data_IF_602771527752
#
_entry.id   IF_602771527752
#
_cell.length_a   1.000
_cell.length_b   1.000
_cell.length_c   1.000
_cell.angle_alpha   90.00
_cell.angle_beta   90.00
_cell.angle_gamma   90.00
#
_symmetry.space_group_name_H-M   'P 1'
#
loop_
_entity.id
_entity.type
_entity.pdbx_description
1 polymer ?
#
# COMPACT_ATOMS: atom_id res chain seq x y z
N UNK A 1 13.26 -9.60 38.50
CA UNK A 1 12.34 -10.36 37.66
C UNK A 1 11.46 -9.79 36.83
N UNK A 2 11.64 -9.25 35.63
CA UNK A 2 10.02 -8.81 34.75
C UNK A 2 9.49 -9.52 34.27
N UNK A 3 8.36 -10.01 34.63
CA UNK A 3 7.07 -10.86 34.39
C UNK A 3 6.14 -10.05 33.22
N UNK A 4 6.66 -11.22 31.92
CA UNK A 4 6.02 -10.81 30.79
C UNK A 4 4.93 -11.92 30.60
N UNK A 5 3.47 -10.90 30.12
CA UNK A 5 2.24 -11.73 30.19
C UNK A 5 2.65 -12.30 29.03
N UNK A 6 2.58 -13.57 28.86
CA UNK A 6 2.39 -14.86 27.29
C UNK A 6 1.00 -15.06 27.00
N UNK A 7 -0.09 -14.68 27.83
CA UNK A 7 -1.25 -15.01 27.37
C UNK A 7 -1.84 -14.47 26.17
N UNK A 8 -2.67 -14.88 25.17
CA UNK A 8 -3.26 -14.77 24.01
C UNK A 8 -4.06 -13.94 24.09
N UNK A 9 -3.91 -12.50 23.40
CA UNK A 9 -4.62 -11.33 23.44
C UNK A 9 -5.62 -11.83 22.69
N UNK A 10 -6.90 -11.20 22.88
CA UNK A 10 -8.15 -11.13 22.16
C UNK A 10 -7.64 -11.06 20.39
N UNK A 11 -8.69 -12.09 19.94
CA UNK A 11 -8.20 -12.24 18.77
C UNK A 11 -9.93 -11.57 17.98
N UNK A 12 -9.52 -10.86 17.45
CA UNK A 12 -10.24 -9.67 16.49
C UNK A 12 -10.89 -10.96 15.41
N UNK A 13 -12.26 -10.61 15.10
CA UNK A 13 -13.27 -11.72 14.15
C UNK A 13 -12.90 -11.44 12.72
N UNK A 14 -11.91 -10.45 12.52
CA UNK A 14 -11.09 -10.50 10.86
C UNK A 14 -12.52 -9.44 9.88
N UNK A 15 -13.06 -8.98 10.32
CA UNK A 15 -14.90 -8.75 9.22
C UNK A 15 -14.32 -7.16 9.15
N UNK A 16 -13.40 -6.59 10.07
CA UNK A 16 -13.28 -5.32 9.35
C UNK A 16 -11.40 -5.31 7.79
N UNK A 17 -11.74 -7.03 8.06
CA UNK A 17 -10.54 -7.06 6.70
C UNK A 17 -10.84 -7.35 5.40
N UNK A 18 -12.09 -7.57 5.52
CA UNK A 18 -12.84 -8.33 4.19
C UNK A 18 -13.09 -7.63 3.10
N UNK A 19 -13.20 -6.07 3.39
CA UNK A 19 -13.31 -5.12 2.50
C UNK A 19 -12.09 -4.31 2.12
N UNK A 20 -10.99 -4.80 2.92
CA UNK A 20 -9.53 -4.11 2.38
C UNK A 20 -8.76 -4.52 2.38
N UNK A 21 -8.87 -6.04 2.21
CA UNK A 21 -7.81 -7.31 1.42
C UNK A 21 -8.17 -7.82 0.51
N UNK A 22 -6.92 -7.78 -0.36
CA UNK A 22 -7.39 -7.63 -1.89
C UNK A 22 -6.20 -8.32 -2.47
N UNK A 23 -5.29 -9.83 -2.01
CA UNK A 23 -4.18 -10.00 -2.08
C UNK A 23 -3.55 -10.65 -3.51
N UNK A 24 -5.09 -10.38 -4.55
CA UNK A 24 -4.36 -11.08 -5.81
C UNK A 24 -4.14 -9.35 -6.77
N UNK A 25 -4.61 -8.17 -6.43
CA UNK A 25 -4.41 -7.30 -6.23
C UNK A 25 -2.35 -6.71 -6.29
N UNK A 26 -2.64 -7.26 -4.80
CA UNK A 26 -1.00 -6.99 -4.44
C UNK A 26 -0.13 -7.64 -5.51
N UNK A 27 -0.42 -8.97 -5.49
CA UNK A 27 0.32 -9.83 -6.42
C UNK A 27 0.83 -9.08 -7.70
N UNK A 28 -0.61 -8.59 -8.37
CA UNK A 28 -0.55 -7.60 -9.93
C UNK A 28 0.50 -6.42 -9.54
N UNK A 29 0.34 -5.61 -8.70
CA UNK A 29 1.60 -4.80 -8.43
C UNK A 29 2.40 -5.28 -8.66
N UNK A 30 2.96 -6.01 -7.57
CA UNK A 30 4.36 -6.54 -7.79
C UNK A 30 4.94 -7.26 -8.73
N UNK A 31 4.20 -7.50 -10.17
CA UNK A 31 4.53 -7.64 -11.11
C UNK A 31 4.68 -6.48 -12.44
N UNK A 32 4.38 -4.99 -11.70
CA UNK A 32 4.84 -3.84 -12.44
C UNK A 32 6.26 -3.48 -11.87
N UNK A 33 6.35 -2.37 -13.23
CA UNK A 33 7.43 -1.31 -13.20
C UNK A 33 7.63 -0.69 -11.58
N UNK A 34 8.54 0.15 -11.25
CA UNK A 34 8.74 0.44 -9.90
C UNK A 34 8.33 2.24 -10.26
N UNK A 35 7.18 2.50 -9.26
CA UNK A 35 6.50 3.90 -9.76
C UNK A 35 7.22 4.95 -10.08
N UNK A 36 8.84 5.19 -8.93
CA UNK A 36 9.58 6.01 -9.58
C UNK A 36 10.81 5.33 -10.45
N UNK A 37 10.86 4.35 -11.15
CA UNK A 37 11.63 4.13 -12.15
C UNK A 37 12.42 5.44 -12.79
N UNK A 38 13.17 5.32 -13.56
CA UNK A 38 13.75 6.50 -14.23
C UNK A 38 13.21 7.63 -13.19
N UNK A 39 13.32 7.74 -12.10
CA UNK A 39 13.34 9.24 -11.05
C UNK A 39 14.45 9.51 -10.85
N UNK A 40 15.38 10.50 -11.32
CA UNK A 40 16.23 11.42 -10.91
C UNK A 40 16.74 11.21 -9.13
N UNK A 41 17.67 10.28 -9.11
CA UNK A 41 18.42 10.32 -7.62
C UNK A 41 17.97 8.87 -6.91
N UNK A 42 16.97 8.28 -7.84
CA UNK A 42 16.78 6.83 -7.74
C UNK A 42 17.26 5.91 -8.37
N UNK A 43 18.04 4.73 -7.76
CA UNK A 43 18.40 3.40 -8.20
C UNK A 43 17.25 2.61 -8.17
N UNK A 44 16.99 1.80 -9.09
CA UNK A 44 15.97 1.07 -8.72
C UNK A 44 16.25 -0.34 -8.80
N UNK A 45 16.44 -1.09 -7.30
CA UNK A 45 16.66 -2.31 -6.78
C UNK A 45 16.29 -4.04 -7.71
N UNK A 46 15.21 -3.81 -7.84
CA UNK A 46 14.46 -5.01 -8.66
C UNK A 46 13.66 -5.94 -8.00
N UNK A 47 13.18 -5.99 -6.74
CA UNK A 47 13.00 -6.43 -6.23
C UNK A 47 11.61 -5.67 -6.04
N UNK A 48 10.39 -5.84 -6.11
CA UNK A 48 9.22 -5.41 -6.81
C UNK A 48 8.50 -5.70 -5.33
N UNK A 49 7.93 -4.40 -4.54
CA UNK A 49 6.81 -4.48 -3.29
C UNK A 49 5.62 -4.02 -3.49
N UNK A 50 4.59 -4.32 -2.67
CA UNK A 50 3.37 -3.33 -3.01
C UNK A 50 2.96 -2.39 -1.81
N UNK A 51 3.29 -1.46 -2.05
CA UNK A 51 3.72 -0.54 -0.74
C UNK A 51 2.01 0.48 -0.38
N UNK A 52 2.00 0.51 0.82
CA UNK A 52 0.47 0.84 1.36
C UNK A 52 0.89 2.50 1.60
N UNK A 53 0.25 3.19 1.87
CA UNK A 53 0.32 4.97 2.21
C UNK A 53 -0.85 4.92 3.11
N UNK A 54 -0.81 5.70 4.41
CA UNK A 54 -1.63 6.07 5.16
C UNK A 54 -2.52 7.58 4.46
N UNK A 55 -2.02 7.91 3.79
CA UNK A 55 -2.65 9.49 3.02
C UNK A 55 -3.58 9.24 2.06
N UNK A 56 -3.66 8.09 1.56
CA UNK A 56 -5.19 7.55 1.20
C UNK A 56 -6.76 8.20 1.72
N UNK A 57 -6.38 8.71 3.20
CA UNK A 57 -7.84 9.31 3.74
C UNK A 57 -8.57 7.93 4.05
N UNK A 58 -8.29 7.10 4.17
CA UNK A 58 -9.24 5.47 3.76
C UNK A 58 -9.56 5.07 4.97
N UNK A 59 -8.47 4.95 5.68
CA UNK A 59 -8.64 4.64 6.79
C UNK A 59 -8.79 5.37 8.43
N UNK A 60 -9.93 4.45 8.78
CA UNK A 60 -10.39 5.72 10.49
C UNK A 60 -8.89 4.69 10.75
N UNK A 61 -9.26 5.44 12.62
CA UNK A 61 -8.09 4.88 13.47
C UNK A 61 -7.94 3.29 13.83
N UNK A 62 -7.15 2.38 13.46
CA UNK A 62 -6.70 1.04 13.98
C UNK A 62 -6.94 0.36 12.81
N UNK A 63 -7.58 0.72 11.60
CA UNK A 63 -7.92 0.04 10.63
C UNK A 63 -6.65 0.55 9.21
N UNK A 64 -6.55 -0.87 8.80
CA UNK A 64 -5.67 -1.10 7.71
C UNK A 64 -5.62 0.10 6.27
N UNK A 65 -5.35 0.51 5.14
CA UNK A 65 -5.07 0.82 4.28
C UNK A 65 -5.91 -0.29 3.52
N UNK A 66 -6.87 0.49 2.57
CA UNK A 66 -7.43 -0.82 1.27
C UNK A 66 -6.33 -1.11 0.27
N UNK A 67 -5.89 -2.71 0.29
CA UNK A 67 -5.46 -3.08 -1.04
C UNK A 67 -5.08 -2.32 -2.27
N UNK A 68 -6.25 -2.22 -2.92
CA UNK A 68 -6.58 -1.33 -3.78
C UNK A 68 -5.82 0.34 -3.94
N UNK A 69 -5.69 0.82 -2.91
CA UNK A 69 -4.66 1.78 -3.34
C UNK A 69 -3.08 1.57 -2.71
N UNK A 70 -2.58 0.86 -3.23
CA UNK A 70 -1.40 0.35 -2.80
C UNK A 70 -0.53 0.72 -4.32
N UNK A 71 0.70 0.81 -4.28
CA UNK A 71 1.79 1.51 -5.47
C UNK A 71 2.74 -0.04 -5.67
N UNK A 72 3.23 -0.09 -6.98
CA UNK A 72 4.51 -0.45 -7.19
C UNK A 72 5.41 -0.18 -6.51
N UNK A 73 6.11 -0.54 -6.25
CA UNK A 73 7.91 0.32 -5.54
C UNK A 73 9.28 -0.99 -5.28
N UNK A 74 10.77 -0.79 -5.51
CA UNK A 74 11.21 -1.77 -5.37
C UNK A 74 11.27 -1.48 -3.79
N UNK A 75 11.98 -2.58 -3.40
CA UNK A 75 12.46 -2.59 -1.77
C UNK A 75 13.19 -1.49 -1.24
N UNK A 76 14.50 -0.93 -2.41
CA UNK A 76 15.11 0.29 -2.17
C UNK A 76 13.79 1.18 -1.90
N UNK A 77 12.99 1.39 -2.65
CA UNK A 77 12.09 2.58 -2.93
C UNK A 77 11.39 2.45 -1.55
N UNK A 78 10.58 1.28 -1.68
CA UNK A 78 9.83 0.92 -0.21
C UNK A 78 10.34 1.43 0.94
N UNK A 79 11.46 1.39 1.29
CA UNK A 79 12.12 1.52 2.62
C UNK A 79 12.76 2.47 2.94
N UNK A 80 12.81 3.86 1.62
CA UNK A 80 13.08 4.96 1.78
C UNK A 80 11.76 5.76 1.79
N UNK A 81 11.01 5.66 1.24
CA UNK A 81 9.36 6.16 1.60
C UNK A 81 9.44 5.81 3.10
N UNK A 82 9.32 4.53 3.96
CA UNK A 82 8.96 4.60 4.96
C UNK A 82 10.35 5.16 6.06
N UNK A 83 11.38 5.54 5.86
CA UNK A 83 12.46 5.94 6.51
C UNK A 83 12.16 7.62 6.32
N UNK A 84 11.69 7.59 5.44
CA UNK A 84 11.71 9.56 5.59
C UNK A 84 10.45 10.21 5.67
N UNK A 85 9.36 9.36 5.68
CA UNK A 85 8.32 9.56 5.46
C UNK A 85 7.32 10.21 4.24
N UNK A 86 6.00 9.80 3.89
CA UNK A 86 5.90 10.10 2.49
C UNK A 86 5.53 11.40 1.74
N UNK A 87 5.04 12.31 2.71
CA UNK A 87 5.62 13.85 1.95
C UNK A 87 7.02 14.10 1.71
N UNK A 88 7.79 14.07 1.96
CA UNK A 88 8.91 14.26 2.17
C UNK A 88 9.47 13.58 0.76
N UNK A 89 9.51 11.93 0.76
CA UNK A 89 9.41 10.99 -0.45
C UNK A 89 8.42 11.37 -1.81
N UNK A 90 7.39 11.95 -1.42
CA UNK A 90 6.31 12.34 -2.74
C UNK A 90 7.08 13.75 -3.02
N UNK A 91 7.53 14.84 -2.20
CA UNK A 91 8.05 15.90 -3.14
C UNK A 91 9.29 15.64 -4.11
N UNK A 92 10.38 14.91 -3.19
CA UNK A 92 11.48 14.59 -3.39
C UNK A 92 11.50 13.98 -5.17
N UNK A 93 10.55 12.69 -5.17
CA UNK A 93 10.57 11.97 -6.78
C UNK A 93 9.12 12.94 -7.43
N UNK A 94 8.73 13.92 -6.78
CA UNK A 94 7.53 14.30 -7.52
C UNK A 94 6.49 13.58 -8.13
N UNK A 95 6.13 12.99 -6.96
CA UNK A 95 4.89 12.15 -7.36
C UNK A 95 4.05 11.97 -6.36
N UNK A 96 2.21 11.66 -6.68
CA UNK A 96 1.35 11.43 -5.44
C UNK A 96 1.03 9.84 -5.42
N UNK A 97 0.95 9.40 -4.12
CA UNK A 97 1.05 7.51 -3.92
C UNK A 97 -0.55 7.67 -3.98
N UNK A 98 -1.33 8.43 -3.46
CA UNK A 98 -2.68 7.74 -3.60
C UNK A 98 -3.30 8.15 -4.89
N UNK A 99 -3.06 9.03 -5.84
CA UNK A 99 -3.49 9.30 -7.13
C UNK A 99 -2.90 8.19 -7.75
N UNK A 100 -1.63 8.12 -7.56
CA UNK A 100 -0.38 6.70 -8.61
C UNK A 100 -1.57 5.24 -7.78
N UNK A 101 -2.06 5.11 -6.82
CA UNK A 101 -2.58 4.02 -5.89
C UNK A 101 -3.94 3.70 -6.88
N UNK A 102 -4.80 5.10 -6.62
CA UNK A 102 -6.28 4.72 -7.61
C UNK A 102 -6.06 4.81 -8.80
N UNK A 103 -5.17 5.12 -9.76
CA UNK A 103 -4.90 5.15 -10.67
C UNK A 103 -5.09 3.50 -11.40
N UNK A 104 -3.63 2.49 -10.35
CA UNK A 104 -3.31 1.28 -10.63
C UNK A 104 -4.70 0.16 -9.95
N UNK A 105 -5.59 0.47 -8.98
CA UNK A 105 -6.89 0.40 -8.73
C UNK A 105 -7.62 0.31 -9.54
N UNK A 106 -7.98 1.55 -10.38
CA UNK A 106 -8.70 1.42 -11.91
C UNK A 106 -8.35 0.48 -12.95
N UNK A 107 -6.96 0.04 -13.09
CA UNK A 107 -6.54 -1.04 -14.28
C UNK A 107 -6.44 -2.15 -13.65
N UNK A 108 -6.66 -2.67 -12.48
CA UNK A 108 -6.17 -3.90 -11.93
C UNK A 108 -7.43 -4.88 -12.83
N UNK A 109 -6.71 -5.84 -13.02
CA UNK A 109 -8.15 -7.12 -13.77
C UNK A 109 -9.02 -7.35 -12.30
N UNK A 110 -8.24 -6.98 -11.14
CA UNK A 110 -8.79 -7.85 -9.97
C UNK A 110 -10.43 -6.98 -9.74
N UNK A 111 -10.13 -5.48 -10.35
CA UNK A 111 -10.99 -4.58 -10.14
C UNK A 111 -12.72 -4.80 -9.04
N UNK A 112 -13.12 -6.20 -10.14
CA UNK A 112 -14.62 -6.18 -9.74
C UNK A 112 -14.71 -6.81 -8.37
N UNK A 113 -13.59 -7.14 -7.50
CA UNK A 113 -13.34 -7.79 -6.38
C UNK A 113 -13.74 -6.83 -4.96
N UNK A 114 -13.85 -5.00 -5.73
CA UNK A 114 -14.07 -4.30 -4.36
C UNK A 114 -15.16 -3.24 -4.96
N UNK A 115 -15.68 -3.49 -6.36
CA UNK A 115 -16.79 -2.61 -6.86
C UNK A 115 -17.95 -1.98 -5.83
N UNK A 116 -18.05 -3.19 -5.02
CA UNK A 116 -19.36 -2.78 -3.89
C UNK A 116 -18.20 -1.61 -2.55
N UNK A 117 -17.35 -1.65 -3.14
CA UNK A 117 -16.14 -0.78 -1.85
C UNK A 117 -16.18 0.62 -2.22
N UNK A 118 -17.42 1.31 -1.06
CA UNK A 118 -17.55 2.95 -1.20
C UNK A 118 -16.15 3.42 -1.67
N UNK A 119 -15.86 4.47 -2.24
CA UNK A 119 -14.72 5.12 -2.56
C UNK A 119 -13.83 4.26 -3.48
N UNK A 120 -13.98 3.27 -3.54
CA UNK A 120 -12.60 2.21 -4.67
C UNK A 120 -12.90 2.54 -6.23
N UNK A 121 -11.65 2.94 -6.50
CA UNK A 121 -11.54 3.31 -7.99
C UNK A 121 -11.97 2.23 -9.06
N UNK A 122 -13.09 2.94 -10.34
CA UNK A 122 -13.14 2.02 -10.82
C UNK A 122 -12.89 1.92 -12.46
#
# INVERSE_FOLDING_TARGET
MMRVDTRPRHRNSGKADLQRRFPTHLSWLRKRPCLIEGRAGHVCSGRMEASHSDADGSKGMGLKSHDFTAVPLCSAAHAEKDSIGLETWQAKYKVNHAEAGRAYGAQSPHKARWADVAGAPR
#
